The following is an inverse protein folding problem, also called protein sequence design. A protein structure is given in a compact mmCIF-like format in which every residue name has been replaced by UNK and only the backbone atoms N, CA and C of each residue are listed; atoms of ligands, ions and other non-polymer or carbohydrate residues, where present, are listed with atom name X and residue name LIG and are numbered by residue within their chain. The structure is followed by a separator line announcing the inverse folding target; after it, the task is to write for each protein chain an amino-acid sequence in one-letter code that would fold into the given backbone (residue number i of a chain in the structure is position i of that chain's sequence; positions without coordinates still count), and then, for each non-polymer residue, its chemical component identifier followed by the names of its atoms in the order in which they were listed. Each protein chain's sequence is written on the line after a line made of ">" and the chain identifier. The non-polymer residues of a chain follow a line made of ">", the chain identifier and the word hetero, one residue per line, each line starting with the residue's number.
data_IF_221612408780
#
_entry.id   IF_221612408780
#
_cell.length_a   1.000
_cell.length_b   1.000
_cell.length_c   1.000
_cell.angle_alpha   90.00
_cell.angle_beta   90.00
_cell.angle_gamma   90.00
#
_symmetry.space_group_name_H-M   'P 1'
#
loop_
_entity.id
_entity.type
_entity.pdbx_description
1 polymer ?
#
# COMPACT_ATOMS: atom_id res chain seq x y z
N UNK A 1 -33.41 4.40 9.17
CA UNK A 1 -32.35 2.89 9.18
C UNK A 1 -31.53 3.44 7.83
N UNK A 2 -30.34 3.02 7.50
CA UNK A 2 -29.37 3.31 6.85
C UNK A 2 -30.20 2.75 5.16
N UNK A 3 -30.14 3.67 4.14
CA UNK A 3 -30.79 3.17 2.98
C UNK A 3 -30.13 1.93 2.69
N UNK A 4 -30.78 1.24 1.71
CA UNK A 4 -30.06 -0.78 1.35
C UNK A 4 -28.77 -0.27 0.46
N UNK A 5 -28.77 1.11 0.10
CA UNK A 5 -27.73 1.45 -0.98
C UNK A 5 -26.44 1.60 0.25
N UNK A 6 -26.70 2.38 1.13
CA UNK A 6 -25.66 2.94 2.16
C UNK A 6 -25.03 1.43 2.44
N UNK A 7 -26.04 1.05 3.23
CA UNK A 7 -25.81 -0.49 3.66
C UNK A 7 -24.80 -1.57 2.76
N UNK A 8 -25.16 -1.54 1.35
CA UNK A 8 -24.45 -2.27 0.47
C UNK A 8 -22.49 -1.72 -0.12
N UNK A 9 -22.66 -0.38 0.14
CA UNK A 9 -21.52 0.52 -0.03
C UNK A 9 -20.73 -0.08 1.48
N UNK A 10 -21.07 0.67 2.54
CA UNK A 10 -20.13 0.37 3.68
C UNK A 10 -19.69 -1.70 4.09
N UNK A 11 -20.63 -2.45 3.54
CA UNK A 11 -20.21 -3.92 3.53
C UNK A 11 -19.35 -4.07 2.48
N UNK A 12 -19.37 -3.20 1.03
CA UNK A 12 -18.66 -4.03 0.27
C UNK A 12 -16.95 -3.22 0.30
N UNK A 13 -17.24 -1.83 1.55
CA UNK A 13 -16.10 -1.10 2.05
C UNK A 13 -15.16 -2.41 2.81
N UNK A 14 -16.05 -3.02 3.41
CA UNK A 14 -15.49 -3.44 4.85
C UNK A 14 -14.73 -5.30 4.34
N UNK A 15 -15.78 -5.72 3.58
CA UNK A 15 -14.87 -6.90 2.83
C UNK A 15 -13.81 -6.54 1.96
N UNK A 16 -13.95 -5.43 1.32
CA UNK A 16 -12.69 -5.28 0.63
C UNK A 16 -11.28 -4.94 1.26
N UNK A 17 -11.61 -4.16 2.58
CA UNK A 17 -10.53 -3.71 3.95
C UNK A 17 -9.67 -5.20 4.43
N UNK A 18 -10.78 -6.12 5.10
CA UNK A 18 -10.57 -7.85 5.26
C UNK A 18 -10.11 -8.55 4.48
N UNK A 19 -10.10 -8.29 2.88
CA UNK A 19 -9.66 -9.05 2.14
C UNK A 19 -8.17 -8.87 2.09
N UNK A 20 -8.01 -7.68 1.79
CA UNK A 20 -6.89 -7.23 1.22
C UNK A 20 -5.99 -7.04 2.68
N UNK A 21 -6.30 -6.79 4.06
CA UNK A 21 -5.66 -7.13 4.80
C UNK A 21 -5.20 -8.42 5.36
N UNK A 22 -5.90 -9.54 5.11
CA UNK A 22 -5.71 -10.83 5.23
C UNK A 22 -5.05 -10.98 4.36
N UNK A 23 -4.80 -10.98 3.07
CA UNK A 23 -3.92 -11.39 1.76
C UNK A 23 -2.62 -10.53 2.18
N UNK A 24 -2.26 -9.36 2.61
CA UNK A 24 -0.89 -8.64 2.95
C UNK A 24 -0.29 -9.14 4.13
N UNK A 25 -1.58 -10.10 5.49
CA UNK A 25 -0.78 -10.49 6.55
C UNK A 25 -0.25 -12.36 5.96
N UNK A 26 -0.96 -12.66 4.95
CA UNK A 26 -0.56 -13.97 4.52
C UNK A 26 1.04 -13.81 3.74
N UNK A 27 1.00 -13.09 2.86
CA UNK A 27 2.13 -12.58 2.07
C UNK A 27 3.22 -12.43 2.86
N UNK A 28 3.29 -11.17 4.43
CA UNK A 28 4.24 -11.44 5.35
C UNK A 28 4.41 -12.59 6.23
N UNK A 29 3.60 -13.61 6.26
CA UNK A 29 4.03 -14.62 7.00
C UNK A 29 4.90 -15.73 5.83
N UNK A 30 4.33 -15.92 4.18
CA UNK A 30 4.89 -16.56 3.72
C UNK A 30 6.22 -16.37 2.04
N UNK A 31 6.00 -15.05 2.34
CA UNK A 31 7.25 -14.18 1.52
C UNK A 31 8.06 -13.87 2.43
N UNK A 32 9.26 -13.59 1.49
CA UNK A 32 10.37 -12.86 1.91
C UNK A 32 10.00 -11.45 2.27
N UNK A 33 10.44 -11.16 3.96
CA UNK A 33 9.86 -9.39 4.21
C UNK A 33 10.48 -8.90 3.69
N UNK A 34 11.77 -8.64 3.00
CA UNK A 34 12.28 -7.95 2.42
C UNK A 34 11.60 -7.47 0.75
N UNK A 35 10.81 -7.90 0.40
CA UNK A 35 10.01 -7.54 -0.73
C UNK A 35 8.82 -7.76 -0.26
N UNK A 36 8.26 -7.97 0.54
CA UNK A 36 6.46 -7.82 1.05
C UNK A 36 6.65 -6.62 1.96
N UNK A 37 7.77 -6.25 2.65
CA UNK A 37 7.42 -4.81 3.06
C UNK A 37 7.29 -3.76 2.60
N UNK A 38 7.84 -3.25 1.31
CA UNK A 38 7.41 -2.34 0.53
C UNK A 38 5.81 -2.52 -0.26
N UNK A 39 5.34 -3.22 0.05
CA UNK A 39 3.81 -2.88 -0.48
C UNK A 39 2.61 -2.30 0.25
N UNK A 40 3.19 -2.59 1.43
CA UNK A 40 2.42 -2.25 2.69
C UNK A 40 2.36 -0.66 2.68
N UNK A 41 3.21 -0.10 2.23
CA UNK A 41 3.30 1.36 2.02
C UNK A 41 3.16 1.57 0.91
N UNK A 42 2.58 1.14 -0.56
CA UNK A 42 2.28 1.24 -1.60
C UNK A 42 0.85 2.02 -1.49
N UNK A 43 0.27 1.40 -0.58
CA UNK A 43 -1.26 2.24 -0.46
C UNK A 43 -1.05 3.33 0.20
N UNK A 44 -0.12 4.23 0.92
CA UNK A 44 0.56 5.54 1.06
C UNK A 44 -0.09 6.11 -0.55
N UNK A 45 0.50 5.42 -1.44
CA UNK A 45 0.89 5.94 -3.21
C UNK A 45 -0.58 6.37 -3.03
N UNK A 46 -1.27 4.85 -3.41
CA UNK A 46 -2.55 4.54 -3.47
C UNK A 46 -3.82 5.77 -3.01
N UNK A 47 -3.56 6.21 -1.37
CA UNK A 47 -4.42 6.98 -0.97
C UNK A 47 -3.80 8.40 -1.61
N UNK A 48 -2.68 9.07 -1.78
CA UNK A 48 -2.55 9.93 -2.21
C UNK A 48 -2.82 10.18 -3.39
N UNK A 49 -3.25 9.53 -4.54
CA UNK A 49 -3.50 9.84 -5.66
C UNK A 49 -5.49 9.69 -5.36
N UNK A 50 -5.77 8.45 -5.09
CA UNK A 50 -7.15 8.97 -4.72
C UNK A 50 -7.16 10.40 -4.17
N UNK A 51 -6.94 10.90 -3.01
CA UNK A 51 -6.76 11.76 -2.62
C UNK A 51 -7.07 13.13 -2.96
N UNK A 52 -6.01 13.42 -4.18
CA UNK A 52 -6.11 14.50 -5.34
C UNK A 52 -7.21 13.98 -6.16
N UNK A 53 -7.46 13.10 -6.57
CA UNK A 53 -8.38 13.04 -7.31
C UNK A 53 -10.60 12.68 -6.95
N UNK A 54 -9.88 12.89 -5.63
CA UNK A 54 -11.83 12.47 -5.44
C UNK A 54 -12.25 13.47 -4.32
N UNK A 55 -11.05 13.85 -3.65
CA UNK A 55 -11.16 15.52 -2.73
C UNK A 55 -10.55 16.74 -3.02
N UNK A 56 -9.53 16.82 -4.01
CA UNK A 56 -9.57 17.75 -5.05
C UNK A 56 -8.17 18.63 -4.18
N UNK A 57 -7.42 17.28 -2.82
CA UNK A 57 -6.55 18.10 -2.26
C UNK A 57 -5.33 18.03 -3.06
N UNK A 58 -5.01 19.21 -2.66
CA UNK A 58 -3.49 19.39 -3.59
C UNK A 58 -2.06 18.98 -2.92
N UNK A 59 -1.32 18.04 -2.99
CA UNK A 59 -0.30 17.87 -2.11
C UNK A 59 0.40 18.78 -2.01
N UNK A 60 1.17 19.00 -1.07
CA UNK A 60 2.52 20.21 -0.96
C UNK A 60 3.56 19.85 -0.77
N UNK A 61 4.65 20.27 -1.27
CA UNK A 61 5.94 20.01 -1.72
C UNK A 61 6.47 18.65 -0.26
N UNK A 62 5.96 19.22 1.06
CA UNK A 62 6.46 17.91 2.45
C UNK A 62 5.47 16.69 1.36
N UNK A 63 4.39 16.47 1.61
CA UNK A 63 3.83 15.27 1.20
C UNK A 63 4.24 14.66 -0.08
N UNK A 64 5.01 15.57 -0.97
CA UNK A 64 5.32 14.84 -2.25
C UNK A 64 7.06 14.33 -1.58
N UNK A 65 7.57 14.85 -1.41
CA UNK A 65 8.54 14.78 -0.69
C UNK A 65 8.92 13.42 -0.37
N UNK A 66 7.62 13.21 0.97
CA UNK A 66 7.68 12.32 1.99
C UNK A 66 6.79 10.79 1.14
N UNK A 67 5.80 10.96 0.02
CA UNK A 67 6.05 9.85 -1.24
C UNK A 67 7.35 9.72 -1.46
N UNK A 68 7.39 10.40 -2.48
CA UNK A 68 9.01 9.89 -3.52
C UNK A 68 9.83 9.19 -2.62
N UNK A 69 10.21 9.75 -0.86
CA UNK A 69 10.90 8.69 -0.16
C UNK A 69 10.23 7.55 0.37
N UNK A 70 9.17 7.20 0.04
CA UNK A 70 8.31 5.89 0.40
C UNK A 70 8.51 5.09 -0.40
N UNK A 71 8.61 5.61 -2.15
CA UNK A 71 8.77 4.95 -3.38
C UNK A 71 10.37 4.34 -3.15
N UNK A 72 11.26 5.32 -2.75
CA UNK A 72 12.31 5.08 -3.01
C UNK A 72 13.18 3.85 -2.29
N UNK A 73 12.24 4.30 -0.76
CA UNK A 73 12.48 2.76 -0.07
C UNK A 73 12.02 1.61 -0.12
N UNK A 74 10.74 1.92 -0.77
CA UNK A 74 10.17 0.12 -1.33
C UNK A 74 11.12 0.19 -2.47
N UNK A 75 11.30 0.70 -3.59
CA UNK A 75 12.31 0.20 -4.82
C UNK A 75 13.80 0.24 -4.29
N UNK A 76 14.06 0.71 -2.67
CA UNK A 76 15.62 0.35 -3.09
C UNK A 76 15.15 -1.37 -1.84
N UNK A 77 14.50 -1.67 -1.33
CA UNK A 77 14.08 -3.07 -0.69
C UNK A 77 14.54 -3.93 -1.62
N UNK A 78 13.36 -3.74 -2.65
CA UNK A 78 13.59 -4.87 -3.65
C UNK A 78 15.21 -4.91 -4.69
N UNK A 79 15.40 -4.26 -4.96
CA UNK A 79 17.03 -4.16 -5.60
C UNK A 79 17.37 -4.85 -4.38
N UNK A 80 17.57 -4.71 -2.95
CA UNK A 80 18.35 -4.90 -1.94
C UNK A 80 18.53 -6.52 -2.01
N UNK A 81 16.77 -7.07 -1.76
CA UNK A 81 17.16 -8.41 -1.62
C UNK A 81 17.24 -9.11 -2.65
N UNK A 82 17.10 -9.02 -3.93
CA UNK A 82 17.68 -9.02 -5.42
C UNK A 82 18.88 -9.09 -5.16
N UNK A 83 20.41 -8.40 -4.72
CA UNK A 83 21.50 -8.26 -4.14
C UNK A 83 22.03 -9.11 -3.35
N UNK A 84 21.13 -9.24 -2.23
CA UNK A 84 21.36 -10.63 -1.36
C UNK A 84 21.33 -11.95 -1.62
N UNK A 85 20.25 -12.52 -2.66
CA UNK A 85 19.91 -13.63 -3.18
C UNK A 85 21.06 -13.66 -4.32
N UNK A 86 21.71 -12.94 -4.56
CA UNK A 86 22.94 -13.27 -5.72
C UNK A 86 24.28 -13.40 -4.79
N UNK A 87 24.41 -12.54 -3.67
CA UNK A 87 25.19 -13.19 -3.31
C UNK A 87 25.73 -14.05 -1.98
N UNK A 88 24.54 -15.36 -2.35
CA UNK A 88 24.88 -16.51 -1.15
C UNK A 88 25.47 -17.56 -2.29
N UNK A 89 26.57 -18.12 -2.42
CA UNK A 89 26.75 -19.00 -3.38
C UNK A 89 26.05 -20.46 -2.69
#
# INVERSE_FOLDING_TARGET
>A
MPTTAAAALVTGTALSGVLGYTAMTLAMRTGEVGVVAPFRYSRLIVALILAYLLFDERPDALTLTGAALIVAAGTYSLIRDNRRRAAKP
#
